data_IF_997846159944
#
_entry.id   IF_997846159944
#
_cell.length_a   1.000
_cell.length_b   1.000
_cell.length_c   1.000
_cell.angle_alpha   90.00
_cell.angle_beta   90.00
_cell.angle_gamma   90.00
#
_symmetry.space_group_name_H-M   'P 1'
#
loop_
_entity.id
_entity.type
_entity.pdbx_description
1 polymer ?
#
# COMPACT_ATOMS: atom_id res chain seq x y z
N UNK A 1 -0.29 -11.55 21.14
CA UNK A 1 -0.40 -13.26 20.99
C UNK A 1 0.02 -13.75 19.89
N UNK A 2 -0.54 -13.85 18.63
CA UNK A 2 0.38 -14.29 17.53
C UNK A 2 1.54 -13.23 16.68
N UNK A 3 1.80 -12.58 17.27
CA UNK A 3 2.69 -11.51 17.18
C UNK A 3 3.83 -11.91 17.96
N UNK A 4 3.52 -11.94 19.21
CA UNK A 4 4.50 -12.48 20.36
C UNK A 4 5.07 -13.47 20.30
N UNK A 5 4.25 -15.13 19.63
CA UNK A 5 4.77 -16.15 19.06
C UNK A 5 5.96 -15.74 18.34
N UNK A 6 6.03 -15.20 17.92
CA UNK A 6 7.04 -14.75 16.78
C UNK A 6 8.53 -14.70 17.14
N UNK A 7 8.48 -14.18 18.95
CA UNK A 7 9.56 -14.39 19.49
C UNK A 7 10.38 -12.14 19.39
N UNK A 8 10.99 -12.21 20.52
CA UNK A 8 11.66 -10.88 20.77
C UNK A 8 12.45 -10.23 19.43
N UNK A 9 11.77 -8.98 18.63
CA UNK A 9 12.33 -8.02 17.96
C UNK A 9 13.75 -7.59 18.22
N UNK A 10 14.32 -8.14 16.84
CA UNK A 10 16.00 -7.36 16.80
C UNK A 10 15.49 -5.99 16.61
N UNK A 11 16.14 -5.20 17.46
CA UNK A 11 16.34 -3.50 17.00
C UNK A 11 17.43 -3.30 16.33
N UNK A 12 18.35 -4.25 16.85
CA UNK A 12 19.99 -3.86 15.89
C UNK A 12 20.82 -4.53 14.92
N UNK A 13 19.64 -5.58 14.60
CA UNK A 13 20.01 -6.26 13.50
C UNK A 13 19.43 -5.03 11.66
N UNK A 14 20.94 -5.04 11.54
CA UNK A 14 20.46 -3.86 9.56
C UNK A 14 20.87 -5.35 8.69
N UNK A 15 21.24 -6.71 8.99
CA UNK A 15 21.65 -6.99 7.77
C UNK A 15 20.60 -7.86 7.06
N UNK A 16 20.89 -8.10 5.51
CA UNK A 16 19.82 -7.90 4.99
C UNK A 16 19.92 -9.87 4.78
N UNK A 17 18.54 -10.32 4.65
CA UNK A 17 18.30 -12.32 4.59
C UNK A 17 18.50 -12.86 5.67
N UNK A 18 18.33 -11.91 6.93
CA UNK A 18 17.96 -12.44 8.10
C UNK A 18 16.56 -12.67 8.00
N UNK A 19 15.86 -14.00 8.30
CA UNK A 19 14.47 -13.79 8.91
C UNK A 19 13.91 -13.66 10.11
N UNK A 20 12.80 -12.73 10.54
CA UNK A 20 12.65 -12.63 11.50
C UNK A 20 11.49 -11.24 12.13
N UNK A 21 11.44 -11.10 12.82
CA UNK A 21 10.93 -9.62 13.43
C UNK A 21 11.55 -8.66 13.61
N UNK A 22 11.67 -7.64 13.34
CA UNK A 22 12.66 -6.09 13.94
C UNK A 22 11.82 -5.03 14.03
N UNK A 23 12.70 -3.92 14.81
CA UNK A 23 11.59 -2.96 15.22
C UNK A 23 12.28 -1.55 14.55
N UNK A 24 11.21 -1.13 14.50
CA UNK A 24 12.27 0.70 14.43
C UNK A 24 10.75 1.73 14.68
N UNK A 25 11.52 2.80 14.54
CA UNK A 25 10.31 4.11 15.06
C UNK A 25 9.72 4.61 13.68
N UNK A 26 8.47 4.86 13.37
CA UNK A 26 7.77 5.13 12.58
C UNK A 26 6.87 6.43 13.30
N UNK A 27 6.23 6.99 12.66
CA UNK A 27 5.63 8.71 12.81
C UNK A 27 4.83 8.82 13.92
N UNK A 28 4.13 7.00 14.61
CA UNK A 28 3.19 6.94 15.82
C UNK A 28 3.76 6.50 16.72
N UNK A 29 5.51 5.67 16.85
CA UNK A 29 5.92 4.74 17.95
C UNK A 29 6.78 4.08 17.00
N UNK A 30 6.96 2.96 18.08
CA UNK A 30 7.93 2.20 17.85
C UNK A 30 6.72 0.92 16.87
N UNK A 31 7.80 1.04 15.46
CA UNK A 31 6.87 -0.30 14.66
C UNK A 31 7.22 -1.88 14.95
N UNK A 32 6.72 -2.81 14.63
CA UNK A 32 7.36 -4.09 14.33
C UNK A 32 7.11 -4.38 12.79
N UNK A 33 8.06 -5.17 12.08
CA UNK A 33 8.04 -5.58 11.37
C UNK A 33 8.59 -6.77 10.51
N UNK A 34 8.45 -7.13 9.57
CA UNK A 34 8.70 -8.74 9.40
C UNK A 34 9.93 -8.52 8.34
N UNK A 35 10.94 -9.57 8.40
CA UNK A 35 12.06 -9.51 7.15
C UNK A 35 11.92 -11.03 6.67
N UNK A 36 12.32 -11.50 5.38
CA UNK A 36 12.52 -12.58 4.86
C UNK A 36 10.99 -13.48 5.17
N UNK A 37 11.24 -14.78 4.70
CA UNK A 37 10.43 -15.66 4.62
C UNK A 37 9.82 -15.95 6.05
N UNK A 38 8.52 -15.09 6.38
CA UNK A 38 8.13 -15.25 7.80
C UNK A 38 7.04 -16.61 7.49
N UNK A 39 6.57 -17.45 8.25
CA UNK A 39 5.44 -18.39 8.33
C UNK A 39 4.54 -17.91 8.95
N UNK A 40 3.68 -18.37 8.42
CA UNK A 40 1.87 -18.15 8.92
C UNK A 40 1.16 -16.75 9.72
N UNK A 41 1.96 -15.49 9.09
CA UNK A 41 1.63 -14.31 8.99
C UNK A 41 0.84 -13.67 7.99
N UNK A 42 -0.27 -14.94 7.88
CA UNK A 42 -1.37 -13.75 6.98
C UNK A 42 -2.69 -14.51 7.59
N UNK A 43 -3.56 -13.77 6.98
CA UNK A 43 -5.17 -13.13 7.96
C UNK A 43 -6.10 -13.33 6.67
N UNK A 44 -7.48 -13.90 7.07
CA UNK A 44 -9.12 -13.60 5.87
C UNK A 44 -9.53 -12.06 6.51
N UNK A 45 -9.24 -11.30 6.01
CA UNK A 45 -10.04 -9.87 5.92
C UNK A 45 -10.89 -9.72 4.89
N UNK A 46 -12.13 -9.54 4.90
CA UNK A 46 -12.80 -8.68 3.86
C UNK A 46 -12.89 -9.40 2.73
N UNK A 47 -14.25 -9.52 1.71
CA UNK A 47 -14.72 -10.46 0.60
C UNK A 47 -14.76 -9.38 -0.42
N UNK A 48 -14.71 -10.06 -1.49
CA UNK A 48 -15.41 -8.96 -2.97
C UNK A 48 -17.37 -9.41 -3.37
N UNK A 49 -17.63 -8.03 -3.27
CA UNK A 49 -19.09 -8.32 -3.35
C UNK A 49 -19.69 -7.95 -4.82
N UNK A 50 -18.49 -8.45 -5.67
CA UNK A 50 -18.46 -8.41 -7.71
C UNK A 50 -17.93 -9.11 -8.03
N UNK A 51 -18.23 -9.54 -9.08
CA UNK A 51 -16.82 -10.29 -9.99
C UNK A 51 -15.95 -9.07 -10.14
N UNK A 52 -14.73 -9.35 -10.66
CA UNK A 52 -13.96 -8.39 -10.72
C UNK A 52 -13.14 -8.75 -11.95
N UNK A 53 -12.81 -8.25 -13.01
CA UNK A 53 -12.19 -8.15 -14.27
C UNK A 53 -11.49 -7.08 -14.51
N UNK A 54 -10.26 -7.44 -14.89
CA UNK A 54 -9.09 -6.78 -15.49
C UNK A 54 -8.46 -6.99 -16.95
N UNK A 55 -8.75 -5.40 -17.62
CA UNK A 55 -8.31 -5.87 -18.64
C UNK A 55 -7.11 -5.02 -18.90
N UNK A 56 -6.04 -5.73 -19.94
CA UNK A 56 -4.88 -5.07 -20.51
C UNK A 56 -4.44 -4.24 -21.27
N UNK A 57 -5.61 -3.99 -21.25
CA UNK A 57 -5.63 -3.04 -23.04
C UNK A 57 -5.64 -1.97 -22.34
N UNK A 58 -6.52 -0.95 -21.51
CA UNK A 58 -7.01 0.17 -20.65
C UNK A 58 -6.70 0.05 -19.61
N UNK A 59 -6.49 -1.12 -18.71
CA UNK A 59 -5.49 -1.18 -17.23
C UNK A 59 -6.79 -1.18 -16.66
N UNK A 60 -8.17 -1.05 -16.77
CA UNK A 60 -9.26 -0.40 -16.19
C UNK A 60 -9.80 -2.26 -15.68
N UNK A 61 -10.55 -1.95 -14.04
CA UNK A 61 -11.40 -2.92 -13.82
C UNK A 61 -12.63 -2.54 -13.82
N UNK A 62 -12.91 -4.15 -14.23
CA UNK A 62 -14.63 -3.73 -14.87
C UNK A 62 -15.40 -5.11 -13.87
N UNK A 63 -16.83 -4.69 -13.81
CA UNK A 63 -17.61 -6.00 -12.90
C UNK A 63 -18.04 -7.20 -14.35
N UNK A 64 -18.22 -6.48 -15.11
CA UNK A 64 -18.39 -7.52 -16.26
C UNK A 64 -17.35 -7.34 -17.17
N UNK A 65 -16.63 -8.20 -18.04
CA UNK A 65 -15.72 -7.96 -19.22
C UNK A 65 -16.54 -7.23 -20.27
N UNK A 66 -16.18 -5.74 -20.87
CA UNK A 66 -16.48 -5.38 -22.02
C UNK A 66 -16.99 -6.36 -22.96
N UNK A 67 -17.99 -6.05 -23.86
CA UNK A 67 -18.26 -6.65 -25.03
C UNK A 67 -16.90 -6.56 -26.22
N UNK A 68 -16.11 -7.62 -26.54
CA UNK A 68 -15.01 -8.00 -27.55
C UNK A 68 -13.89 -7.38 -26.66
N UNK A 69 -13.78 -7.30 -25.40
CA UNK A 69 -12.85 -6.92 -24.75
C UNK A 69 -12.29 -7.98 -24.15
N UNK A 70 -10.36 -8.13 -24.09
CA UNK A 70 -9.56 -9.29 -23.46
C UNK A 70 -9.73 -8.86 -22.37
N UNK A 71 -10.34 -9.62 -21.43
CA UNK A 71 -10.45 -9.56 -19.84
C UNK A 71 -9.41 -10.78 -18.78
N UNK A 72 -9.06 -10.60 -17.90
CA UNK A 72 -8.52 -11.92 -16.93
C UNK A 72 -9.14 -11.29 -15.62
N UNK A 73 -9.97 -12.10 -15.74
CA UNK A 73 -10.93 -12.28 -14.05
C UNK A 73 -10.03 -12.62 -13.32
N UNK A 74 -9.97 -11.27 -12.03
CA UNK A 74 -9.41 -11.27 -10.80
C UNK A 74 -9.65 -12.02 -9.63
N UNK A 75 -11.23 -11.93 -9.22
CA UNK A 75 -12.06 -12.35 -8.27
C UNK A 75 -13.47 -12.46 -8.69
N UNK A 76 -14.31 -13.45 -8.14
CA UNK A 76 -15.44 -13.56 -7.76
C UNK A 76 -16.46 -12.77 -7.25
N UNK A 77 -17.81 -12.72 -6.65
CA UNK A 77 -18.41 -11.63 -6.40
C UNK A 77 -18.36 -13.67 -4.89
N UNK A 78 -18.24 -13.07 -3.65
CA UNK A 78 -18.32 -13.46 -2.05
C UNK A 78 -16.76 -14.15 -1.97
N UNK A 79 -15.53 -13.98 -2.83
CA UNK A 79 -14.44 -14.45 -2.45
C UNK A 79 -13.96 -13.80 -1.30
N UNK A 80 -12.99 -14.68 -0.74
CA UNK A 80 -12.23 -14.15 0.39
C UNK A 80 -11.39 -13.44 0.46
N UNK A 81 -11.00 -12.18 0.93
CA UNK A 81 -9.92 -11.93 0.66
C UNK A 81 -8.22 -12.26 1.82
N UNK A 82 -7.37 -12.14 1.08
CA UNK A 82 -6.57 -13.10 2.34
C UNK A 82 -5.23 -12.08 2.06
N UNK A 83 -4.16 -11.57 3.35
CA UNK A 83 -3.64 -10.76 2.98
C UNK A 83 -2.02 -10.96 4.18
N UNK A 84 -1.52 -10.86 3.69
CA UNK A 84 -0.25 -11.07 4.54
C UNK A 84 -0.06 -9.75 5.64
N UNK A 85 0.34 -9.92 6.72
CA UNK A 85 1.05 -8.70 7.81
C UNK A 85 2.44 -8.50 7.75
N UNK A 86 2.48 -7.28 7.62
CA UNK A 86 3.78 -7.03 6.87
C UNK A 86 4.53 -5.93 8.14
N UNK A 87 3.81 -5.48 8.94
CA UNK A 87 4.11 -4.57 10.21
C UNK A 87 2.94 -4.51 11.43
N UNK A 88 3.64 -4.39 12.29
CA UNK A 88 2.42 -3.74 13.63
C UNK A 88 2.89 -1.97 13.34
N UNK A 89 2.25 -1.50 13.27
CA UNK A 89 2.37 0.01 13.60
C UNK A 89 3.10 0.91 14.92
N UNK A 90 3.20 1.71 15.15
CA UNK A 90 3.38 2.38 16.74
C UNK A 90 2.33 2.04 17.47
N UNK A 91 1.15 2.43 16.85
CA UNK A 91 -0.07 2.65 17.51
C UNK A 91 -1.16 1.06 17.78
N UNK A 92 -0.28 0.22 17.74
CA UNK A 92 -0.67 -1.31 17.48
C UNK A 92 -1.37 -1.70 16.09
N UNK A 93 -1.83 -1.39 15.56
CA UNK A 93 -2.74 -1.21 14.14
C UNK A 93 -1.53 -2.12 13.39
N UNK A 94 -2.32 -3.00 12.49
CA UNK A 94 -1.41 -4.08 11.77
C UNK A 94 -1.51 -3.46 10.47
N UNK A 95 -0.44 -3.79 9.50
CA UNK A 95 -0.15 -3.10 7.95
C UNK A 95 -0.23 -4.28 7.19
N UNK A 96 -1.32 -4.42 6.16
CA UNK A 96 -0.97 -5.82 5.35
C UNK A 96 -0.92 -5.49 3.96
N UNK A 97 -0.45 -6.35 3.03
CA UNK A 97 -0.67 -6.10 1.83
C UNK A 97 -1.59 -7.32 1.26
N UNK A 98 -2.35 -7.16 0.68
CA UNK A 98 -3.36 -7.80 -0.48
C UNK A 98 -2.67 -9.24 -1.08
N UNK A 99 -2.37 -10.19 -0.86
CA UNK A 99 -2.29 -11.50 -1.64
C UNK A 99 -3.19 -12.06 -2.69
N UNK A 100 -4.31 -11.87 -2.69
CA UNK A 100 -5.75 -12.43 -3.70
C UNK A 100 -6.71 -13.07 -2.81
N UNK A 101 -6.75 -13.71 -3.68
CA UNK A 101 -8.43 -14.93 -3.26
C UNK A 101 -8.41 -15.94 -3.06
N UNK A 102 -6.98 -16.54 -2.84
CA UNK A 102 -6.74 -17.76 -2.48
C UNK A 102 -5.52 -18.12 -1.19
N UNK A 103 -6.45 -18.77 -0.36
CA UNK A 103 -5.59 -19.07 0.65
C UNK A 103 -4.18 -18.95 0.48
N UNK A 104 -3.37 -18.43 1.23
CA UNK A 104 -1.50 -18.52 1.19
C UNK A 104 -1.34 -20.07 1.31
N UNK A 105 -0.02 -21.02 0.94
CA UNK A 105 -0.17 -22.69 1.15
C UNK A 105 1.24 -21.95 1.32
N UNK A 106 2.53 -23.23 2.22
CA UNK A 106 3.63 -22.98 2.88
C UNK A 106 4.37 -22.53 1.54
N UNK A 107 4.11 -23.34 0.52
CA UNK A 107 5.22 -22.94 -0.73
C UNK A 107 4.67 -21.45 -1.22
N UNK A 108 3.20 -20.64 -1.27
CA UNK A 108 3.46 -19.64 -1.99
C UNK A 108 3.07 -18.40 -0.79
N UNK A 109 3.10 -18.49 0.26
CA UNK A 109 3.05 -17.29 1.17
C UNK A 109 3.96 -16.55 1.45
N UNK A 110 4.78 -16.63 0.47
CA UNK A 110 6.44 -15.23 0.34
C UNK A 110 6.42 -15.52 -1.62
N UNK A 111 5.72 -15.29 -1.97
CA UNK A 111 5.48 -15.48 -3.44
C UNK A 111 4.72 -14.09 -3.59
N UNK A 112 5.37 -12.81 -3.53
CA UNK A 112 4.43 -12.11 -4.72
C UNK A 112 5.16 -11.29 -5.97
N UNK A 113 4.43 -12.53 -6.94
CA UNK A 113 4.42 -12.32 -8.67
C UNK A 113 3.31 -11.50 -9.09
N UNK A 114 4.23 -10.52 -9.63
CA UNK A 114 3.56 -9.57 -10.89
C UNK A 114 2.96 -9.92 -12.14
N UNK A 115 3.10 -11.47 -11.93
CA UNK A 115 3.06 -12.23 -13.30
C UNK A 115 1.70 -13.04 -12.98
N UNK A 116 1.19 -13.39 -11.71
CA UNK A 116 0.01 -14.38 -11.18
C UNK A 116 -1.19 -13.13 -10.30
N UNK A 117 -1.96 -12.71 -11.11
CA UNK A 117 -3.29 -12.10 -11.34
C UNK A 117 -4.06 -12.61 -10.07
N UNK A 118 -3.77 -14.05 -9.72
CA UNK A 118 -4.25 -14.41 -8.61
C UNK A 118 -3.89 -13.71 -6.83
N UNK A 119 -3.31 -13.20 -7.64
CA UNK A 119 -2.04 -12.43 -6.05
C UNK A 119 -1.95 -10.97 -6.27
N UNK A 120 -2.90 -10.65 -7.41
CA UNK A 120 -2.35 -9.15 -7.53
C UNK A 120 -3.86 -8.51 -7.95
N UNK A 121 -4.14 -7.26 -8.08
CA UNK A 121 -5.05 -6.66 -8.68
C UNK A 121 -5.46 -6.16 -10.17
N UNK A 122 -3.94 -6.35 -10.84
CA UNK A 122 -4.19 -6.10 -11.94
C UNK A 122 -2.77 -4.99 -12.35
N UNK A 123 -2.37 -4.48 -13.16
CA UNK A 123 -1.37 -3.40 -13.69
C UNK A 123 -1.65 -2.60 -14.03
N UNK A 124 -1.12 -1.20 -14.06
CA UNK A 124 -1.69 0.33 -14.19
C UNK A 124 -0.04 0.79 -13.82
N UNK A 125 -0.20 2.43 -15.17
CA UNK A 125 0.79 2.64 -14.80
C UNK A 125 0.81 3.69 -13.41
N UNK A 126 1.91 3.93 -12.55
CA UNK A 126 1.87 5.34 -11.82
C UNK A 126 1.16 6.35 -11.82
N UNK A 127 1.45 6.86 -12.92
CA UNK A 127 1.29 8.07 -13.42
C UNK A 127 0.55 8.25 -14.86
N UNK A 128 -0.23 8.10 -15.45
CA UNK A 128 -0.64 8.40 -17.35
C UNK A 128 0.43 9.80 -17.65
N UNK A 129 0.67 10.68 -16.94
CA UNK A 129 1.64 11.71 -16.97
C UNK A 129 2.95 11.33 -16.77
N UNK A 130 4.08 11.83 -17.42
CA UNK A 130 5.25 11.45 -16.53
C UNK A 130 6.78 11.94 -16.35
N UNK A 131 6.14 13.29 -17.52
CA UNK A 131 6.97 14.06 -17.65
C UNK A 131 7.43 15.54 -17.32
N UNK A 132 7.17 15.55 -15.59
CA UNK A 132 7.42 16.46 -14.24
C UNK A 132 7.52 15.87 -13.52
N UNK A 133 8.10 16.14 -12.42
CA UNK A 133 8.84 15.82 -10.70
C UNK A 133 7.37 15.37 -10.15
N UNK A 134 6.18 16.56 -10.23
CA UNK A 134 4.78 16.17 -9.50
C UNK A 134 4.21 14.87 -9.52
N UNK A 135 4.15 14.28 -10.87
CA UNK A 135 4.22 13.27 -11.51
C UNK A 135 4.41 11.80 -10.27
N UNK A 136 4.94 12.15 -9.67
CA UNK A 136 5.92 10.84 -9.08
C UNK A 136 4.87 10.38 -7.31
N UNK A 137 3.98 11.81 -7.40
CA UNK A 137 3.18 11.73 -6.07
C UNK A 137 1.73 10.91 -6.51
N UNK A 138 1.44 10.28 -5.60
CA UNK A 138 0.09 9.38 -5.11
C UNK A 138 -1.08 10.18 -5.27
N UNK A 139 -1.03 11.50 -4.96
CA UNK A 139 -1.50 12.90 -5.61
C UNK A 139 -0.75 13.42 -5.95
N UNK A 140 -1.05 14.77 -6.81
CA UNK A 140 -0.34 15.75 -7.24
C UNK A 140 -1.15 16.89 -7.11
N UNK A 141 -0.12 18.42 -7.19
CA UNK A 141 -0.64 19.60 -8.12
C UNK A 141 0.20 20.24 -8.83
N UNK A 142 -0.32 20.44 -10.21
CA UNK A 142 0.63 21.06 -11.12
C UNK A 142 1.82 22.18 -10.26
N UNK A 143 3.07 22.29 -10.39
CA UNK A 143 4.08 23.14 -10.20
C UNK A 143 4.38 23.12 -8.70
N UNK A 144 3.31 21.65 -7.66
CA UNK A 144 4.32 22.00 -6.41
C UNK A 144 4.54 20.52 -5.55
N UNK A 145 6.07 20.11 -5.13
CA UNK A 145 6.19 19.16 -5.04
C UNK A 145 5.33 18.18 -3.91
N UNK A 146 4.80 18.86 -2.71
CA UNK A 146 3.85 18.13 -2.21
C UNK A 146 2.84 18.26 -2.46
N UNK A 147 1.85 18.57 -3.63
CA UNK A 147 0.61 18.88 -3.99
C UNK A 147 -0.44 17.53 -3.52
N UNK A 148 -1.41 18.18 -3.54
CA UNK A 148 -2.42 16.72 -3.20
C UNK A 148 -4.13 16.88 -3.52
N UNK A 149 -3.68 17.92 -4.82
CA UNK A 149 -4.86 18.14 -5.60
C UNK A 149 -5.66 17.23 -6.30
N UNK A 150 -5.40 16.18 -7.08
CA UNK A 150 -5.21 15.60 -8.41
C UNK A 150 -4.66 13.87 -8.01
N UNK A 151 -5.75 13.11 -8.40
CA UNK A 151 -5.35 11.78 -8.43
C UNK A 151 -4.58 11.43 -9.33
N UNK A 152 -3.02 10.68 -8.78
CA UNK A 152 -2.45 9.81 -10.04
C UNK A 152 -3.87 8.75 -10.32
N UNK A 153 -3.09 8.17 -11.45
CA UNK A 153 -3.70 6.79 -12.18
C UNK A 153 -3.63 5.85 -11.16
N UNK A 154 -2.85 5.53 -10.37
CA UNK A 154 -2.34 4.11 -9.30
C UNK A 154 -3.47 4.62 -8.58
N UNK A 155 -3.63 5.58 -7.73
CA UNK A 155 -4.49 6.53 -6.94
C UNK A 155 -6.12 6.30 -7.27
N UNK A 156 -6.23 6.35 -8.45
CA UNK A 156 -7.92 6.30 -9.11
C UNK A 156 -8.04 4.68 -9.29
N UNK A 157 -6.87 4.30 -9.96
CA UNK A 157 -7.27 2.45 -9.45
C UNK A 157 -7.82 1.52 -8.33
N UNK A 158 -6.65 2.02 -7.61
CA UNK A 158 -6.86 1.51 -6.01
C UNK A 158 -8.35 1.47 -5.74
N UNK A 159 -8.35 3.73 -5.46
CA UNK A 159 -9.84 3.53 -5.39
C UNK A 159 -11.20 2.90 -5.81
N UNK A 160 -10.66 2.67 -7.26
CA UNK A 160 -11.72 1.92 -7.65
C UNK A 160 -12.10 0.12 -7.22
N UNK A 161 -10.88 -0.34 -7.08
CA UNK A 161 -10.30 -1.78 -6.67
C UNK A 161 -11.65 -1.54 -5.23
N UNK A 162 -11.25 -0.77 -4.39
CA UNK A 162 -12.01 -0.75 -3.52
C UNK A 162 -13.61 -1.05 -3.32
N UNK A 163 -13.82 -0.43 -4.56
CA UNK A 163 -15.15 -0.62 -4.77
C UNK A 163 -16.03 -2.15 -4.64
N UNK A 164 -15.44 -2.86 -5.42
CA UNK A 164 -15.69 -4.30 -5.64
C UNK A 164 -15.74 -5.15 -4.38
N UNK A 165 -14.75 -4.68 -3.15
CA UNK A 165 -15.03 -5.20 -1.72
C UNK A 165 -15.98 -4.53 -1.15
N UNK A 166 -16.47 -5.05 0.43
CA UNK A 166 -16.94 -4.87 1.66
C UNK A 166 -16.11 -4.17 2.63
N UNK A 167 -14.65 -4.08 1.54
CA UNK A 167 -13.96 -3.31 3.27
C UNK A 167 -14.49 -1.80 3.59
N UNK A 168 -15.02 -1.26 2.70
CA UNK A 168 -15.94 -0.09 3.04
C UNK A 168 -16.68 -0.26 4.54
N UNK A 169 -17.34 -1.22 4.67
CA UNK A 169 -18.35 -1.57 5.78
C UNK A 169 -17.29 -1.86 7.24
N UNK A 170 -16.05 -1.78 6.90
CA UNK A 170 -15.35 -1.94 8.15
C UNK A 170 -14.31 -0.67 8.61
N UNK A 171 -14.42 0.69 7.82
CA UNK A 171 -14.28 1.49 8.00
C UNK A 171 -15.65 2.76 8.05
N UNK A 172 -15.95 3.53 8.93
CA UNK A 172 -16.95 4.09 9.30
C UNK A 172 -16.57 5.85 9.85
N UNK A 173 -15.87 6.18 9.64
CA UNK A 173 -15.03 7.41 9.84
C UNK A 173 -14.13 7.60 10.79
N UNK A 174 -13.32 6.61 11.08
CA UNK A 174 -12.12 6.47 11.83
C UNK A 174 -12.51 6.50 13.47
N UNK A 175 -13.40 5.31 13.76
CA UNK A 175 -14.15 5.05 15.11
C UNK A 175 -13.08 4.30 15.57
N UNK A 176 -12.93 4.32 16.82
CA UNK A 176 -12.70 3.10 17.66
C UNK A 176 -12.99 1.64 17.70
N UNK A 177 -13.79 1.22 16.68
CA UNK A 177 -14.83 0.03 16.53
C UNK A 177 -14.54 -0.52 15.46
N UNK A 178 -14.00 0.74 14.62
CA UNK A 178 -13.72 0.20 12.61
C UNK A 178 -12.81 -0.80 13.14
N UNK A 179 -12.68 -1.73 12.19
CA UNK A 179 -11.71 -2.90 11.90
C UNK A 179 -10.07 -2.71 11.12
N UNK A 180 -10.88 -1.55 10.04
CA UNK A 180 -9.95 -1.10 9.09
C UNK A 180 -9.54 0.63 9.54
N UNK A 181 -8.27 0.70 10.03
CA UNK A 181 -7.93 1.80 10.81
C UNK A 181 -7.19 2.61 9.47
N UNK A 182 -7.56 3.76 10.00
CA UNK A 182 -6.82 5.04 9.10
C UNK A 182 -5.38 4.83 9.37
N UNK A 183 -4.73 4.81 8.47
CA UNK A 183 -3.08 4.45 8.85
C UNK A 183 -2.92 5.55 7.65
N UNK A 184 -1.45 6.23 8.15
CA UNK A 184 -0.21 6.87 7.31
C UNK A 184 -0.37 6.00 6.12
N UNK A 185 -0.80 6.00 4.81
CA UNK A 185 0.22 5.99 3.97
C UNK A 185 1.31 6.98 3.04
N UNK A 186 2.72 6.69 3.53
CA UNK A 186 3.65 7.62 3.13
C UNK A 186 3.43 7.30 1.53
N UNK A 187 3.99 8.92 1.23
CA UNK A 187 4.48 8.47 -0.51
C UNK A 187 5.31 9.69 -0.37
N UNK A 188 7.06 9.39 0.03
CA UNK A 188 7.84 10.52 0.87
C UNK A 188 8.66 11.19 -0.98
N UNK A 189 8.27 12.15 -1.16
CA UNK A 189 8.82 13.21 -2.26
C UNK A 189 9.60 14.14 -1.64
N UNK A 190 9.93 13.78 -0.73
CA UNK A 190 11.32 14.67 -0.07
C UNK A 190 12.16 14.61 -1.39
N UNK A 191 13.38 15.86 -1.21
CA UNK A 191 14.48 15.64 -2.54
C UNK A 191 15.57 16.38 -1.61
N UNK A 192 16.59 15.34 -1.80
CA UNK A 192 18.12 16.08 -1.37
C UNK A 192 18.72 17.00 -2.15
N UNK A 193 18.31 17.65 -3.25
CA UNK A 193 18.48 18.39 -4.01
C UNK A 193 17.36 19.50 -4.07
N UNK A 194 17.73 20.47 -4.89
CA UNK A 194 16.26 21.74 -4.98
C UNK A 194 15.48 21.27 -5.82
N UNK A 195 13.94 21.32 -5.35
CA UNK A 195 12.80 20.80 -6.11
C UNK A 195 12.59 21.66 -7.38
N UNK A 196 12.70 21.03 -8.36
CA UNK A 196 12.10 21.69 -9.73
C UNK A 196 10.80 20.92 -10.31
N UNK A 197 9.73 21.08 -11.43
CA UNK A 197 8.88 20.72 -11.76
C UNK A 197 8.86 20.08 -12.98
N UNK A 198 10.32 20.40 -13.40
CA UNK A 198 11.16 20.10 -15.10
C UNK A 198 11.52 18.98 -15.12
N UNK A 199 12.13 18.31 -13.79
CA UNK A 199 12.55 16.73 -13.85
C UNK A 199 14.26 17.37 -13.34
N UNK A 200 14.78 16.64 -13.44
CA UNK A 200 16.56 16.40 -12.64
C UNK A 200 16.70 16.28 -10.94
N UNK A 201 15.43 15.97 -10.53
CA UNK A 201 15.79 16.00 -9.39
C UNK A 201 15.68 14.60 -8.64
N UNK A 202 16.40 14.65 -7.67
CA UNK A 202 17.10 13.40 -6.79
C UNK A 202 16.33 13.19 -5.15
N UNK A 203 15.27 11.89 -5.08
CA UNK A 203 14.32 11.78 -4.30
C UNK A 203 15.12 11.57 -2.67
N UNK A 204 15.02 11.67 -1.52
CA UNK A 204 15.85 11.55 -1.04
C UNK A 204 15.53 9.84 -0.17
N UNK A 205 14.18 9.57 -1.07
CA UNK A 205 13.69 7.97 -0.59
C UNK A 205 14.91 7.05 -1.48
N UNK A 206 15.37 7.74 -2.83
CA UNK A 206 16.37 7.19 -3.16
C UNK A 206 17.95 6.88 -2.97
N UNK A 207 18.07 8.29 -2.74
CA UNK A 207 19.31 8.25 -1.39
C UNK A 207 19.24 6.87 -0.71
N UNK A 208 18.45 6.87 0.79
CA UNK A 208 17.90 6.06 1.80
C UNK A 208 17.90 4.58 1.13
N UNK A 209 17.66 4.54 -0.35
CA UNK A 209 17.73 3.15 -0.87
C UNK A 209 19.04 2.59 -0.92
N UNK A 210 19.68 3.49 -1.78
CA UNK A 210 21.14 3.20 -2.19
C UNK A 210 21.89 3.48 -0.85
N UNK A 211 21.78 4.18 0.16
CA UNK A 211 22.79 4.25 1.41
C UNK A 211 22.15 2.89 2.59
N UNK A 212 21.38 1.82 2.04
CA UNK A 212 20.76 1.02 2.79
C UNK A 212 20.22 1.49 4.04
N UNK A 213 19.74 2.38 3.83
CA UNK A 213 19.32 3.52 5.26
C UNK A 213 18.04 3.84 5.43
N UNK A 214 17.03 2.61 5.12
CA UNK A 214 15.56 2.56 5.05
C UNK A 214 15.17 3.70 6.53
N UNK A 215 13.82 3.97 6.14
CA UNK A 215 12.72 4.66 7.55
C UNK A 215 11.52 3.92 7.02
N UNK A 216 10.98 4.06 8.17
CA UNK A 216 9.49 3.95 8.53
C UNK A 216 8.51 5.69 8.45
N UNK A 217 9.68 5.98 8.98
CA UNK A 217 8.79 7.70 8.87
C UNK A 217 8.94 8.36 7.62
N UNK A 218 7.60 8.97 7.85
CA UNK A 218 7.29 9.77 6.72
C UNK A 218 7.35 11.30 7.20
N UNK A 219 8.93 12.15 6.62
CA UNK A 219 8.91 13.43 7.90
C UNK A 219 7.90 14.26 7.33
N UNK A 220 7.62 14.55 5.90
CA UNK A 220 6.54 15.49 5.68
C UNK A 220 4.86 15.08 5.51
N UNK A 221 4.26 16.24 6.35
CA UNK A 221 3.13 15.72 6.23
C UNK A 221 2.36 16.06 5.15
N UNK A 222 2.24 16.70 4.23
CA UNK A 222 1.59 16.51 3.08
C UNK A 222 1.56 15.02 2.24
N UNK A 223 2.51 14.82 2.89
CA UNK A 223 3.48 13.09 1.87
C UNK A 223 2.58 12.09 2.94
N UNK A 224 1.70 12.36 3.93
CA UNK A 224 1.20 11.09 4.70
C UNK A 224 0.12 11.02 4.43
N UNK A 225 -0.30 10.19 3.70
CA UNK A 225 -1.92 9.93 2.81
C UNK A 225 -3.00 9.23 3.82
N UNK A 226 -3.59 10.02 4.17
CA UNK A 226 -4.84 9.36 5.32
C UNK A 226 -6.44 10.07 4.84
N UNK A 227 -7.09 9.45 5.44
CA UNK A 227 -8.67 9.35 4.98
C UNK A 227 -9.00 10.58 5.90
N UNK A 228 -9.36 10.86 7.39
CA UNK A 228 -9.98 11.49 8.19
C UNK A 228 -9.05 11.90 9.14
N UNK A 229 -8.24 11.43 9.17
CA UNK A 229 -6.86 11.84 10.42
C UNK A 229 -5.67 12.94 9.88
N UNK A 230 -6.39 14.21 10.10
CA UNK A 230 -5.78 15.58 9.66
C UNK A 230 -4.97 15.97 10.76
N UNK A 231 -4.55 15.30 11.52
CA UNK A 231 -3.72 15.87 12.94
C UNK A 231 -2.30 15.10 12.46
N UNK A 232 -2.01 13.82 12.50
CA UNK A 232 -1.01 13.24 11.69
C UNK A 232 -0.90 13.21 10.35
N UNK A 233 -1.79 13.07 9.62
CA UNK A 233 -1.90 13.17 7.86
C UNK A 233 -2.40 14.27 7.59
N UNK A 234 -2.39 13.92 6.22
CA UNK A 234 -2.79 15.12 4.88
C UNK A 234 -4.41 14.72 5.08
N UNK A 235 -5.23 14.41 5.40
CA UNK A 235 -6.77 13.49 5.08
C UNK A 235 -7.17 13.89 3.50
N UNK A 236 -6.42 13.53 2.28
CA UNK A 236 -6.67 13.33 1.02
C UNK A 236 -7.13 12.13 0.45
N UNK A 237 -6.60 10.91 1.46
CA UNK A 237 -7.34 9.64 0.89
C UNK A 237 -9.11 9.79 1.18
N UNK A 238 -9.38 9.02 -0.21
CA UNK A 238 -10.93 8.90 -0.22
C UNK A 238 -11.08 7.78 0.27
N UNK A 239 -10.21 6.65 0.29
CA UNK A 239 -10.59 5.24 0.90
C UNK A 239 -9.44 5.06 1.75
N UNK A 240 -9.30 4.18 3.00
CA UNK A 240 -8.07 3.68 3.75
C UNK A 240 -7.20 2.68 3.08
N UNK A 241 -7.05 3.21 1.74
CA UNK A 241 -6.26 1.81 1.19
C UNK A 241 -4.74 2.95 0.45
N UNK A 242 -3.58 2.63 0.57
CA UNK A 242 -2.91 3.04 -0.53
C UNK A 242 -1.56 1.84 -0.85
N UNK A 243 -0.39 2.25 -1.20
CA UNK A 243 0.56 1.74 -2.19
C UNK A 243 1.29 1.70 -0.50
N UNK A 244 2.40 0.32 -0.74
CA UNK A 244 3.64 -0.28 0.73
C UNK A 244 4.66 1.07 -0.20
N UNK A 245 4.91 1.74 1.08
CA UNK A 245 6.21 2.76 0.40
C UNK A 245 7.25 2.22 2.16
#
# INVERSE_FOLDING_TARGET
EAIEAKGTPDVTAVETGVVGMYAAEDDLGTSYYFRGKVNNNWVKFGKYTSDMYYNENDYTLYNACPDGGSCTKIASNGDDMYWRIIRVNGDNSMRMIYTGVTPPTEATQYVMTDTNYSTSIGKTPFNTNYDKSEYVGYMYTLGEQHGISTNSTIKTYLDNWYTFTNLSTYYTNNTSTDLLADQINCNDRNTSDAWSSTGGVDYAANDRYSAGTPSLKCTTKADRFTVDDVTNGNGALTNPVGLIT
#
